data_IF_249011169150
#
_entry.id   IF_249011169150
#
_cell.length_a   1.000
_cell.length_b   1.000
_cell.length_c   1.000
_cell.angle_alpha   90.00
_cell.angle_beta   90.00
_cell.angle_gamma   90.00
#
_symmetry.space_group_name_H-M   'P 1'
#
loop_
_entity.id
_entity.type
_entity.pdbx_description
1 polymer ?
#
# COMPACT_ATOMS: atom_id res chain seq x y z
N UNK A 1 0.83 19.25 28.01
CA UNK A 1 0.06 17.76 27.68
C UNK A 1 0.73 17.03 26.31
N UNK A 2 1.46 15.79 26.71
CA UNK A 2 2.27 15.02 25.23
C UNK A 2 1.01 14.97 23.97
N UNK A 3 1.34 14.83 23.29
CA UNK A 3 0.91 14.61 21.55
C UNK A 3 -0.12 13.74 21.83
N UNK A 4 0.68 12.73 22.63
CA UNK A 4 -0.28 11.30 22.50
C UNK A 4 -1.50 11.15 23.63
N UNK A 5 -1.10 12.33 24.75
CA UNK A 5 -2.52 12.53 25.27
C UNK A 5 -3.46 13.43 24.55
N UNK A 6 -3.15 14.10 23.70
CA UNK A 6 -3.78 15.28 22.80
C UNK A 6 -4.74 13.78 21.63
N UNK A 7 -3.98 12.99 21.21
CA UNK A 7 -4.23 12.00 20.33
C UNK A 7 -5.43 11.47 21.10
N UNK A 8 -5.56 11.12 22.15
CA UNK A 8 -6.39 9.98 23.06
C UNK A 8 -7.20 10.40 23.33
N UNK A 9 -7.17 12.18 23.80
CA UNK A 9 -8.20 13.19 24.02
C UNK A 9 -9.38 12.94 22.46
N UNK A 10 -8.44 13.43 21.69
CA UNK A 10 -8.95 13.55 20.23
C UNK A 10 -10.00 12.41 19.85
N UNK A 11 -9.71 11.43 20.39
CA UNK A 11 -10.07 10.07 19.75
C UNK A 11 -11.72 9.66 20.43
N UNK A 12 -11.43 10.40 21.98
CA UNK A 12 -12.63 10.15 23.31
C UNK A 12 -13.22 11.06 22.41
N UNK A 13 -13.14 12.35 21.68
CA UNK A 13 -13.86 13.43 21.90
C UNK A 13 -15.15 13.23 20.28
N UNK A 14 -14.43 12.06 19.37
CA UNK A 14 -14.56 12.35 18.06
C UNK A 14 -15.11 10.46 17.79
N UNK A 15 -14.61 9.91 18.45
CA UNK A 15 -14.89 8.67 18.27
C UNK A 15 -16.28 8.00 17.51
N UNK A 16 -16.13 7.12 16.67
CA UNK A 16 -17.14 6.11 16.31
C UNK A 16 -17.02 4.56 16.49
N UNK A 17 -16.94 4.14 18.25
CA UNK A 17 -16.78 2.62 18.51
C UNK A 17 -16.89 2.09 17.04
N UNK A 18 -15.75 1.15 16.53
CA UNK A 18 -16.08 0.46 15.76
C UNK A 18 -15.38 -0.98 16.38
N UNK A 19 -16.34 -2.46 15.92
CA UNK A 19 -16.31 -3.36 16.46
C UNK A 19 -14.98 -4.28 15.65
N UNK A 20 -14.38 -5.24 15.50
CA UNK A 20 -13.36 -5.16 14.97
C UNK A 20 -13.92 -6.61 13.79
N UNK A 21 -14.81 -7.21 13.96
CA UNK A 21 -15.98 -7.93 13.19
C UNK A 21 -15.83 -6.85 11.55
N UNK A 22 -16.30 -5.01 11.91
CA UNK A 22 -15.99 -4.28 11.04
C UNK A 22 -15.01 -3.50 10.47
N UNK A 23 -13.68 -3.94 11.07
CA UNK A 23 -12.26 -3.33 10.52
C UNK A 23 -12.68 -4.05 8.81
N UNK A 24 -12.27 -4.95 8.74
CA UNK A 24 -12.81 -5.25 6.82
C UNK A 24 -13.91 -3.95 6.69
N UNK A 25 -15.05 -3.88 6.99
CA UNK A 25 -15.55 -2.66 6.77
C UNK A 25 -15.06 -1.13 6.99
N UNK A 26 -14.54 -1.15 8.04
CA UNK A 26 -13.90 0.20 8.53
C UNK A 26 -12.59 0.63 6.81
N UNK A 27 -12.07 -0.54 6.64
CA UNK A 27 -11.05 -0.47 5.39
C UNK A 27 -11.60 -0.64 4.57
N UNK A 28 -13.17 -1.05 3.99
CA UNK A 28 -13.57 -0.30 3.23
C UNK A 28 -14.67 1.08 3.11
N UNK A 29 -15.29 1.32 4.27
CA UNK A 29 -15.60 3.05 4.31
C UNK A 29 -14.43 4.57 3.95
N UNK A 30 -13.29 3.76 4.58
CA UNK A 30 -11.97 4.22 4.23
C UNK A 30 -11.37 4.11 2.03
N UNK A 31 -11.78 3.30 1.78
CA UNK A 31 -11.63 2.97 0.58
C UNK A 31 -12.93 3.23 -0.94
N UNK A 32 -13.94 3.66 -0.07
CA UNK A 32 -15.23 4.30 -0.63
C UNK A 32 -15.45 3.62 -2.53
N UNK A 33 -15.80 2.18 -2.69
CA UNK A 33 -16.56 1.95 -3.99
C UNK A 33 -15.79 0.77 -4.67
N UNK A 34 -14.68 0.01 -3.57
CA UNK A 34 -13.97 -1.06 -4.82
C UNK A 34 -13.90 -2.19 -3.67
N UNK A 35 -13.95 -3.66 -3.64
CA UNK A 35 -14.17 -4.57 -3.03
C UNK A 35 -12.78 -4.99 -2.41
N UNK A 36 -12.65 -5.02 -1.25
CA UNK A 36 -11.26 -5.04 -0.37
C UNK A 36 -11.01 -7.06 -1.07
N UNK A 37 -10.26 -6.92 -1.95
CA UNK A 37 -10.11 -8.64 -2.17
C UNK A 37 -8.71 -8.86 -0.99
N UNK A 38 -8.56 -10.18 -1.35
CA UNK A 38 -7.39 -10.63 -0.08
C UNK A 38 -5.91 -10.36 -0.87
N UNK A 39 -5.23 -9.93 -0.03
CA UNK A 39 -4.49 -8.86 -0.78
C UNK A 39 -4.82 -7.48 -0.68
N UNK A 40 -4.88 -6.75 -0.13
CA UNK A 40 -5.37 -5.66 0.09
C UNK A 40 -4.72 -4.59 -0.52
N UNK A 41 -4.98 -3.60 -1.93
CA UNK A 41 -4.10 -2.74 -2.40
C UNK A 41 -4.38 -1.44 -2.09
N UNK A 42 -3.98 -0.74 -1.45
CA UNK A 42 -4.34 0.44 -0.79
C UNK A 42 -3.99 1.60 -1.71
N UNK A 43 -4.71 2.66 -1.70
CA UNK A 43 -4.74 3.48 -3.02
C UNK A 43 -4.62 5.09 -2.06
N UNK A 44 -3.52 6.00 -2.31
CA UNK A 44 -3.70 7.05 -1.54
C UNK A 44 -5.00 8.23 -2.73
N UNK A 45 -5.73 9.20 -2.01
CA UNK A 45 -6.87 9.41 -2.51
C UNK A 45 -6.12 10.82 -2.37
N UNK A 46 -5.27 11.44 -1.63
CA UNK A 46 -4.91 12.68 -1.38
C UNK A 46 -3.76 13.05 -1.74
N UNK A 47 -2.82 14.12 -1.91
CA UNK A 47 -1.40 14.25 -1.62
C UNK A 47 -0.71 13.16 -0.79
N UNK A 48 -0.95 13.70 0.84
CA UNK A 48 -0.53 13.28 1.84
C UNK A 48 -1.96 12.68 2.87
N UNK A 49 -1.74 12.04 2.98
CA UNK A 49 -2.17 11.60 4.29
C UNK A 49 -1.77 10.73 5.28
N UNK A 50 -2.36 10.62 6.87
CA UNK A 50 -1.36 10.79 7.88
C UNK A 50 -2.34 9.71 8.97
N UNK A 51 -1.89 8.80 9.25
CA UNK A 51 -2.27 7.64 10.21
C UNK A 51 -1.38 8.04 11.27
N UNK A 52 -2.44 7.66 12.65
CA UNK A 52 -1.20 7.35 14.25
C UNK A 52 -2.30 6.55 14.93
N UNK A 53 -1.33 5.56 15.41
CA UNK A 53 -2.11 4.50 16.02
C UNK A 53 -1.41 4.69 17.63
N UNK A 54 -1.97 4.76 18.69
CA UNK A 54 -1.80 5.19 20.09
C UNK A 54 -2.51 4.14 20.74
N UNK A 55 -1.64 3.55 22.09
CA UNK A 55 -2.00 2.39 22.66
C UNK A 55 -2.68 3.03 24.30
N UNK A 56 -4.01 2.89 24.76
CA UNK A 56 -4.62 3.43 25.48
C UNK A 56 -4.02 2.62 27.21
N UNK A 57 -4.41 3.36 28.12
CA UNK A 57 -3.70 1.97 29.22
C UNK A 57 -4.01 0.79 29.33
N UNK A 58 -5.44 0.45 29.12
CA UNK A 58 -6.39 -0.26 29.51
C UNK A 58 -6.26 -1.42 27.86
N UNK A 59 -4.84 -1.13 26.91
CA UNK A 59 -4.60 -2.10 26.12
C UNK A 59 -5.33 -1.88 24.89
N UNK A 60 -5.95 -1.10 24.68
CA UNK A 60 -6.76 -0.60 23.26
C UNK A 60 -5.99 0.33 22.29
N UNK A 61 -6.20 0.04 20.91
CA UNK A 61 -5.61 0.46 20.27
C UNK A 61 -6.54 1.70 19.83
N UNK A 62 -5.87 2.99 19.72
CA UNK A 62 -6.79 4.18 19.29
C UNK A 62 -6.04 4.27 17.78
N UNK A 63 -6.87 4.38 16.36
CA UNK A 63 -6.51 4.65 15.21
C UNK A 63 -6.66 6.36 14.73
N UNK A 64 -6.22 6.87 14.17
CA UNK A 64 -6.29 8.58 13.86
C UNK A 64 -5.60 8.35 12.26
N UNK A 65 -7.06 9.12 11.47
CA UNK A 65 -6.47 9.34 9.86
C UNK A 65 -7.09 10.91 9.94
N UNK A 66 -6.32 11.03 8.88
CA UNK A 66 -5.97 12.53 8.34
C UNK A 66 -5.94 12.78 7.00
N UNK A 67 -6.66 13.31 6.32
CA UNK A 67 -6.23 13.92 5.31
C UNK A 67 -5.64 15.18 4.88
N UNK A 68 -4.73 15.45 4.11
CA UNK A 68 -4.26 16.93 4.05
C UNK A 68 -5.28 17.73 3.35
N UNK A 69 -5.65 17.61 2.20
CA UNK A 69 -6.73 18.32 1.65
C UNK A 69 -8.62 17.96 1.26
N UNK A 70 -8.70 16.89 2.25
CA UNK A 70 -10.23 16.22 2.21
C UNK A 70 -10.64 16.63 3.70
N UNK A 71 -12.13 16.50 3.59
CA UNK A 71 -12.44 17.25 4.74
C UNK A 71 -12.93 15.72 6.08
N UNK A 72 -12.12 14.57 5.57
CA UNK A 72 -12.42 13.56 6.09
C UNK A 72 -10.94 13.40 6.98
N UNK A 73 -12.05 13.51 8.44
CA UNK A 73 -10.81 12.84 9.60
C UNK A 73 -11.40 11.59 10.04
N UNK A 74 -11.06 10.55 10.30
CA UNK A 74 -11.84 9.57 11.24
C UNK A 74 -10.67 9.27 12.32
N UNK A 75 -11.33 8.74 13.35
CA UNK A 75 -10.77 7.93 14.45
C UNK A 75 -11.71 6.85 15.14
N UNK A 76 -11.00 5.92 15.32
CA UNK A 76 -11.27 4.65 16.23
C UNK A 76 -10.53 3.93 17.09
N UNK A 77 -11.51 3.67 18.05
CA UNK A 77 -10.73 2.59 19.07
C UNK A 77 -10.97 1.29 19.12
N UNK A 78 -9.99 0.55 18.72
CA UNK A 78 -9.69 -1.12 17.86
C UNK A 78 -9.59 -1.84 19.35
N UNK A 79 -10.79 -2.51 19.65
CA UNK A 79 -10.94 -3.71 20.37
C UNK A 79 -10.32 -4.81 20.08
N UNK A 80 -8.83 -5.49 20.32
CA UNK A 80 -8.36 -6.33 19.63
C UNK A 80 -8.24 -7.63 20.88
N UNK A 81 -8.90 -8.88 20.37
CA UNK A 81 -8.79 -10.10 20.90
C UNK A 81 -7.17 -11.26 20.94
N UNK A 82 -6.85 -10.33 20.26
CA UNK A 82 -5.39 -11.42 19.59
C UNK A 82 -4.65 -10.56 19.05
N UNK A 83 -3.17 -10.90 19.54
CA UNK A 83 -1.84 -10.16 18.65
C UNK A 83 -2.24 -10.12 16.89
N UNK A 84 -3.39 -10.46 16.60
CA UNK A 84 -3.16 -10.56 15.00
C UNK A 84 -3.71 -8.71 14.32
N UNK A 85 -3.45 -8.32 13.93
CA UNK A 85 -2.73 -7.19 13.16
C UNK A 85 -3.25 -7.43 11.52
N UNK A 86 -2.83 -6.11 11.40
CA UNK A 86 -3.04 -5.68 9.89
C UNK A 86 -2.86 -7.11 8.73
N UNK A 87 -3.75 -7.32 7.87
CA UNK A 87 -3.76 -8.26 6.97
C UNK A 87 -2.33 -7.79 6.25
N UNK A 88 -1.66 -8.73 5.77
CA UNK A 88 -0.77 -8.56 4.40
C UNK A 88 -1.09 -7.67 3.13
N UNK A 89 -0.95 -6.49 3.39
CA UNK A 89 -1.49 -6.02 2.27
C UNK A 89 0.23 -4.82 1.53
N UNK A 90 -0.55 -4.47 0.66
CA UNK A 90 0.34 -3.51 -0.20
C UNK A 90 -0.41 -1.90 -0.92
N UNK A 91 0.23 -1.31 -1.48
CA UNK A 91 -0.07 0.33 -1.38
C UNK A 91 1.10 0.64 -2.86
N UNK A 92 -0.08 1.95 -3.32
CA UNK A 92 0.76 2.57 -4.48
C UNK A 92 1.36 4.22 -4.58
N UNK A 93 1.56 4.09 -3.11
CA UNK A 93 1.86 5.28 -2.24
C UNK A 93 3.14 5.12 -1.71
N UNK A 94 3.87 5.99 -1.33
CA UNK A 94 5.14 5.66 -0.04
C UNK A 94 4.31 6.08 0.87
N UNK A 95 4.91 5.09 2.20
CA UNK A 95 4.93 5.00 3.17
C UNK A 95 5.99 5.05 4.50
N UNK A 96 6.15 6.33 5.29
CA UNK A 96 7.27 6.78 6.21
C UNK A 96 6.41 6.55 7.50
N UNK A 97 6.72 5.27 8.31
CA UNK A 97 6.33 4.98 9.59
C UNK A 97 7.83 5.19 10.28
N UNK A 98 7.39 6.58 11.70
CA UNK A 98 8.14 7.00 12.87
C UNK A 98 7.19 6.12 14.29
N UNK A 99 8.25 5.52 14.93
CA UNK A 99 7.91 5.10 15.55
C UNK A 99 8.82 5.96 16.99
N UNK A 100 7.04 6.83 17.21
CA UNK A 100 7.29 8.15 18.61
C UNK A 100 7.66 7.50 19.80
N UNK A 101 7.05 6.14 20.30
CA UNK A 101 7.35 5.86 21.21
C UNK A 101 6.70 4.38 21.08
N UNK A 102 7.18 3.08 22.40
CA UNK A 102 7.42 1.86 21.93
C UNK A 102 8.09 1.16 21.15
N UNK A 103 7.66 -0.18 20.52
CA UNK A 103 8.24 -0.57 19.59
C UNK A 103 6.99 -0.95 18.45
N UNK A 104 7.57 -0.97 17.39
CA UNK A 104 6.76 -1.78 15.84
C UNK A 104 7.82 -2.98 15.45
N UNK A 105 6.40 -3.72 15.05
CA UNK A 105 7.04 -4.94 14.84
C UNK A 105 6.94 -5.15 13.42
N UNK A 106 7.32 -5.25 12.11
CA UNK A 106 6.54 -5.70 10.89
C UNK A 106 6.90 -7.17 10.34
N UNK A 107 5.94 -7.56 9.45
CA UNK A 107 6.56 -8.48 8.18
C UNK A 107 6.87 -7.81 7.22
N UNK A 108 7.86 -7.68 6.82
CA UNK A 108 7.79 -7.37 5.35
C UNK A 108 8.75 -8.34 4.35
N UNK A 109 7.90 -8.69 3.20
CA UNK A 109 7.96 -9.81 2.10
C UNK A 109 8.24 -10.91 2.83
N UNK A 110 7.81 -11.16 3.73
CA UNK A 110 7.98 -12.70 4.72
C UNK A 110 8.88 -12.84 5.66
N UNK A 111 9.60 -11.39 5.70
CA UNK A 111 10.34 -11.23 7.06
C UNK A 111 10.25 -10.58 8.11
N UNK A 112 10.56 -10.82 9.55
CA UNK A 112 10.06 -10.21 10.44
C UNK A 112 11.20 -9.00 10.89
N UNK A 113 11.08 -7.83 10.90
CA UNK A 113 11.80 -6.65 11.20
C UNK A 113 10.87 -5.88 12.58
N UNK A 114 12.05 -5.66 13.54
CA UNK A 114 11.63 -4.76 15.29
C UNK A 114 12.73 -3.33 15.06
N UNK A 115 11.48 -2.11 14.68
CA UNK A 115 11.86 -0.54 14.79
C UNK A 115 11.48 -0.65 16.34
N UNK A 116 12.21 0.10 16.74
CA UNK A 116 12.25 0.97 18.33
C UNK A 116 11.88 2.73 18.10
N UNK A 117 11.81 3.20 19.22
CA UNK A 117 11.36 4.92 19.07
C UNK A 117 12.60 5.36 18.57
N UNK A 118 11.86 6.19 17.82
CA UNK A 118 13.07 7.03 17.22
C UNK A 118 13.25 6.50 15.53
N UNK A 119 13.28 5.26 15.44
CA UNK A 119 13.53 4.60 13.77
C UNK A 119 12.38 5.03 13.46
N UNK A 120 12.24 5.07 11.73
CA UNK A 120 11.88 5.14 10.90
C UNK A 120 11.64 3.98 10.13
N UNK A 121 10.78 3.37 9.27
CA UNK A 121 11.24 2.80 8.26
C UNK A 121 10.26 3.63 6.95
N UNK A 122 10.46 3.14 5.86
CA UNK A 122 10.37 4.13 4.83
C UNK A 122 9.39 2.93 3.69
N UNK A 123 8.45 2.15 3.33
CA UNK A 123 8.10 1.56 2.99
C UNK A 123 7.67 1.64 1.50
N UNK A 124 8.10 1.32 0.32
CA UNK A 124 8.25 1.08 -1.08
C UNK A 124 6.80 1.44 -1.59
N UNK A 125 6.27 1.60 -2.72
CA UNK A 125 4.78 1.12 -3.39
C UNK A 125 4.98 -0.47 -3.51
N UNK A 126 4.33 -1.22 -3.63
CA UNK A 126 3.83 -2.59 -3.85
C UNK A 126 4.70 -3.69 -3.10
N UNK A 127 5.36 -2.99 -1.88
CA UNK A 127 6.14 -3.71 -0.88
C UNK A 127 4.86 -4.30 -0.14
N UNK A 128 4.63 -6.10 -0.39
CA UNK A 128 4.04 -6.66 0.80
C UNK A 128 4.53 -6.93 2.24
N UNK A 129 3.66 -6.13 3.20
CA UNK A 129 4.11 -5.99 4.43
C UNK A 129 2.42 -5.77 5.61
N UNK A 130 2.98 -6.22 6.47
CA UNK A 130 1.86 -6.01 8.01
C UNK A 130 2.65 -5.50 9.03
N UNK A 131 1.95 -4.63 9.50
CA UNK A 131 2.57 -3.75 11.09
C UNK A 131 1.77 -4.62 11.97
N UNK A 132 2.62 -4.61 13.23
CA UNK A 132 2.79 -5.63 13.95
C UNK A 132 2.64 -4.50 16.08
N UNK A 133 1.47 -4.29 15.68
CA UNK A 133 1.41 -2.98 17.01
C UNK A 133 1.65 -3.49 18.25
N UNK A 134 2.55 -3.57 19.50
CA UNK A 134 2.25 -4.05 20.31
C UNK A 134 1.61 -3.23 21.61
N UNK A 135 0.96 -4.11 22.30
CA UNK A 135 -0.24 -3.89 23.15
C UNK A 135 0.45 -2.70 24.27
N UNK A 136 1.27 -2.31 24.20
CA UNK A 136 1.74 -1.52 25.47
C UNK A 136 1.82 -0.17 24.81
N UNK A 137 2.16 0.83 25.43
CA UNK A 137 2.69 1.74 25.39
C UNK A 137 3.27 2.58 24.42
N UNK A 138 2.77 1.97 23.14
CA UNK A 138 3.17 2.33 21.77
C UNK A 138 2.62 3.69 21.03
N UNK A 139 3.43 4.40 20.15
CA UNK A 139 2.94 5.28 19.52
C UNK A 139 3.48 5.35 18.45
N UNK A 140 2.87 5.13 17.11
CA UNK A 140 3.35 5.46 16.08
C UNK A 140 2.56 6.14 14.67
N UNK A 141 3.49 7.02 14.10
CA UNK A 141 2.90 7.38 12.92
C UNK A 141 3.57 7.71 11.81
N UNK A 142 2.21 6.93 11.17
CA UNK A 142 2.70 7.15 9.55
C UNK A 142 2.30 8.11 8.46
N UNK A 143 3.14 8.61 7.49
CA UNK A 143 2.88 9.45 6.37
C UNK A 143 2.67 8.94 5.04
N UNK A 144 1.44 8.90 4.47
CA UNK A 144 1.66 8.48 2.93
C UNK A 144 0.95 9.41 2.38
N UNK A 145 2.31 9.44 1.24
CA UNK A 145 2.34 10.28 0.33
C UNK A 145 2.94 9.88 -1.16
N UNK A 146 2.42 10.43 -2.02
CA UNK A 146 2.44 9.91 -3.44
C UNK A 146 4.18 10.60 -3.86
N UNK A 147 5.06 10.40 -4.41
CA UNK A 147 6.34 10.73 -5.06
C UNK A 147 6.70 12.20 -5.71
N UNK A 148 5.51 12.66 -5.76
CA UNK A 148 5.43 14.31 -6.38
C UNK A 148 5.64 15.23 -5.21
N UNK A 149 5.76 15.34 -4.17
CA UNK A 149 6.01 15.40 -2.37
C UNK A 149 7.45 15.05 -2.34
N UNK A 150 8.22 14.21 -2.72
CA UNK A 150 9.53 13.74 -2.97
C UNK A 150 10.24 14.26 -3.91
N UNK A 151 9.54 14.73 -5.50
CA UNK A 151 9.71 15.48 -6.49
C UNK A 151 10.06 16.77 -6.54
N UNK A 152 8.74 17.24 -5.64
CA UNK A 152 9.26 18.66 -5.61
C UNK A 152 10.30 19.31 -4.75
N UNK A 153 10.48 18.44 -3.42
CA UNK A 153 11.66 18.30 -2.78
C UNK A 153 13.27 18.76 -3.67
N UNK A 154 12.75 17.69 -4.48
CA UNK A 154 14.50 17.93 -5.15
C UNK A 154 14.58 18.86 -5.83
N UNK A 155 13.42 19.72 -6.31
CA UNK A 155 14.19 20.95 -7.09
C UNK A 155 14.09 22.10 -6.00
N UNK A 156 13.76 21.86 -5.09
CA UNK A 156 14.79 22.88 -3.89
C UNK A 156 16.03 22.84 -3.79
N UNK A 157 16.47 24.40 -3.86
CA UNK A 157 17.82 24.71 -3.95
C UNK A 157 18.82 24.05 -2.54
N UNK A 158 18.05 23.34 -1.24
CA UNK A 158 18.51 23.01 -0.11
C UNK A 158 18.71 21.51 -0.47
N UNK A 159 18.43 21.05 -1.61
CA UNK A 159 18.76 19.90 -2.26
C UNK A 159 20.13 18.71 -2.47
N UNK A 160 21.13 20.14 -2.06
CA UNK A 160 22.72 19.72 -2.85
C UNK A 160 23.03 18.69 -2.97
N UNK A 161 23.78 18.05 -1.87
CA UNK A 161 24.24 17.04 -1.53
C UNK A 161 24.38 15.23 -0.87
N UNK A 162 22.99 15.57 0.01
CA UNK A 162 22.71 14.51 0.66
C UNK A 162 21.50 13.34 0.63
N UNK A 163 20.97 14.18 -0.25
CA UNK A 163 19.64 13.44 -0.85
C UNK A 163 19.93 12.17 -2.11
N UNK A 164 21.28 11.40 -2.34
CA UNK A 164 21.71 10.78 -3.41
C UNK A 164 21.50 9.93 -2.91
N UNK A 165 21.70 8.83 -1.83
CA UNK A 165 21.17 7.75 -1.48
C UNK A 165 19.36 7.14 -1.26
N UNK A 166 18.72 8.37 -0.23
CA UNK A 166 17.41 8.67 -0.97
C UNK A 166 16.45 9.27 -1.99
N UNK A 167 17.44 9.81 -2.66
CA UNK A 167 17.27 10.00 -3.89
C UNK A 167 17.13 8.80 -4.85
N UNK A 168 18.07 8.14 -4.38
CA UNK A 168 18.56 6.74 -5.31
C UNK A 168 17.21 6.31 -4.84
N UNK A 169 16.42 5.87 -4.10
CA UNK A 169 15.53 4.94 -3.40
C UNK A 169 14.56 5.60 -4.15
N UNK A 170 14.01 7.16 -4.18
CA UNK A 170 12.98 7.40 -4.35
C UNK A 170 12.75 7.17 -5.73
N UNK A 171 13.76 8.22 -6.71
CA UNK A 171 13.51 8.30 -8.07
C UNK A 171 14.14 6.78 -9.18
N UNK A 172 14.83 5.39 -8.00
CA UNK A 172 14.62 4.24 -9.03
C UNK A 172 13.30 3.90 -8.78
N UNK A 173 12.35 3.86 -9.84
CA UNK A 173 11.42 3.70 -10.88
C UNK A 173 11.60 1.93 -10.71
N UNK A 174 12.62 1.41 -10.49
CA UNK A 174 13.53 0.20 -10.73
C UNK A 174 13.67 -0.39 -9.52
N UNK A 175 12.69 -0.58 -8.90
CA UNK A 175 12.38 -1.13 -7.54
C UNK A 175 13.11 -2.15 -7.47
N UNK A 176 14.67 -1.89 -6.42
CA UNK A 176 15.67 -3.03 -5.96
C UNK A 176 15.81 -3.78 -4.59
N UNK A 177 14.74 -2.25 -4.03
CA UNK A 177 14.65 -1.95 -2.15
C UNK A 177 13.18 -2.02 -2.06
N UNK A 178 13.01 -2.82 -1.22
CA UNK A 178 11.46 -3.21 -0.59
C UNK A 178 11.06 -1.74 0.32
N UNK A 179 12.08 -1.25 1.40
CA UNK A 179 11.96 -0.69 2.41
C UNK A 179 13.49 -0.21 2.46
N UNK A 180 13.62 0.82 3.57
CA UNK A 180 14.71 1.44 4.19
C UNK A 180 14.26 1.89 5.45
N UNK A 181 15.18 1.22 6.54
CA UNK A 181 14.91 1.77 7.50
C UNK A 181 16.50 3.15 8.16
N UNK A 182 15.51 3.41 9.16
CA UNK A 182 16.60 5.04 9.44
C UNK A 182 16.60 4.64 10.84
N UNK A 183 17.69 4.52 11.43
CA UNK A 183 17.84 4.41 12.98
C UNK A 183 18.50 5.90 13.19
N UNK A 184 18.52 6.94 14.44
CA UNK A 184 19.22 8.13 14.48
C UNK A 184 21.05 7.26 14.97
N UNK A 185 21.32 8.66 14.49
CA UNK A 185 22.86 8.33 14.75
C UNK A 185 22.91 9.03 16.30
N UNK A 186 21.91 9.98 16.98
CA UNK A 186 22.29 9.80 18.18
C UNK A 186 20.98 9.68 19.17
N UNK A 187 21.28 9.69 20.43
CA UNK A 187 19.81 9.74 20.65
C UNK A 187 18.75 11.15 20.88
N UNK A 188 19.04 12.06 20.67
CA UNK A 188 18.60 13.25 20.76
C UNK A 188 18.05 13.40 19.38
N UNK A 189 16.34 12.62 19.13
CA UNK A 189 15.50 12.74 18.03
C UNK A 189 14.72 13.96 17.62
N UNK A 190 14.64 14.74 18.75
CA UNK A 190 13.64 16.22 19.41
C UNK A 190 13.37 16.82 18.12
N UNK A 191 14.34 17.18 17.15
CA UNK A 191 13.78 17.63 15.94
C UNK A 191 12.40 16.96 15.12
N UNK A 192 13.41 15.45 14.72
CA UNK A 192 12.44 14.64 13.87
C UNK A 192 11.28 14.39 14.85
N UNK A 193 10.84 14.27 16.02
CA UNK A 193 9.73 14.13 17.00
C UNK A 193 8.59 15.39 16.73
N UNK A 194 9.56 16.43 17.36
CA UNK A 194 8.81 17.71 17.10
C UNK A 194 8.01 18.12 15.66
N UNK A 195 9.02 17.50 14.77
CA UNK A 195 8.28 17.48 12.98
C UNK A 195 7.14 16.83 12.69
N UNK A 196 7.21 15.44 13.36
CA UNK A 196 5.43 15.10 13.32
C UNK A 196 4.66 15.36 14.44
N UNK A 197 4.90 15.87 15.76
CA UNK A 197 3.86 16.36 16.20
C UNK A 197 3.35 17.60 15.64
N UNK A 198 4.12 18.63 15.31
CA UNK A 198 3.68 19.67 14.04
C UNK A 198 2.51 19.38 12.74
N UNK A 199 3.15 18.25 12.20
CA UNK A 199 1.93 17.82 11.29
C UNK A 199 1.01 16.71 11.91
N UNK A 200 1.12 16.52 12.82
CA UNK A 200 -0.25 15.89 13.17
C UNK A 200 -0.97 16.81 14.23
N UNK A 201 -0.67 18.20 15.17
CA UNK A 201 -1.37 18.77 15.14
C UNK A 201 -2.15 20.02 14.29
N UNK A 202 -1.48 19.85 13.38
CA UNK A 202 -2.13 21.09 12.51
C UNK A 202 -3.01 20.22 11.37
N UNK A 203 -3.19 18.90 11.69
CA UNK A 203 -4.14 18.30 10.96
C UNK A 203 -5.11 18.19 11.58
N UNK A 204 -4.87 18.13 13.02
CA UNK A 204 -6.03 18.10 13.90
C UNK A 204 -6.59 19.50 14.06
N UNK A 205 -6.19 20.52 14.12
CA UNK A 205 -6.98 21.94 14.47
C UNK A 205 -7.33 21.98 13.21
N UNK A 206 -6.73 21.99 11.74
CA UNK A 206 -7.14 22.36 10.82
C UNK A 206 -7.56 24.16 10.69
N UNK A 207 -6.34 24.82 10.58
CA UNK A 207 -6.19 26.10 10.83
C UNK A 207 -5.86 26.39 9.13
N UNK A 208 -6.28 27.30 9.30
CA UNK A 208 -5.68 28.42 7.58
C UNK A 208 -4.16 28.41 7.22
N UNK A 209 -3.56 28.14 5.80
CA UNK A 209 -2.15 27.19 6.33
C UNK A 209 -1.41 26.47 6.60
N UNK A 210 -2.72 25.45 6.90
CA UNK A 210 -1.93 24.08 7.69
C UNK A 210 -1.19 22.90 5.99
N UNK A 211 -1.63 22.89 4.98
CA UNK A 211 -1.02 22.67 4.05
C UNK A 211 0.56 23.10 3.99
N UNK A 212 0.85 24.10 3.64
CA UNK A 212 2.13 24.70 3.67
C UNK A 212 3.01 24.41 4.78
N UNK A 213 2.18 24.39 6.19
CA UNK A 213 3.38 23.98 6.94
C UNK A 213 3.38 22.07 7.48
N UNK A 214 2.75 21.81 6.57
CA UNK A 214 2.77 20.38 6.68
C UNK A 214 3.83 19.71 5.51
N UNK A 215 3.45 20.62 4.58
CA UNK A 215 4.57 20.03 3.55
C UNK A 215 5.83 20.67 3.68
N UNK A 216 6.13 21.62 4.83
CA UNK A 216 7.28 22.33 5.08
C UNK A 216 8.19 21.36 5.98
N UNK A 217 7.09 20.77 6.66
CA UNK A 217 7.62 19.83 7.61
C UNK A 217 7.90 18.24 7.62
N UNK A 218 7.24 17.75 6.24
CA UNK A 218 7.53 16.66 5.72
C UNK A 218 9.33 16.97 4.86
N UNK A 219 9.57 18.02 4.34
CA UNK A 219 10.78 18.68 3.69
C UNK A 219 11.47 18.24 4.46
N UNK A 220 11.42 19.25 6.19
CA UNK A 220 12.02 18.77 6.98
C UNK A 220 12.60 17.47 7.12
N UNK A 221 11.91 16.59 7.80
CA UNK A 221 12.05 15.35 7.61
C UNK A 221 12.79 14.64 6.95
N UNK A 222 12.60 14.50 5.80
CA UNK A 222 13.33 14.49 4.47
C UNK A 222 14.71 15.01 4.82
N UNK A 223 15.08 16.33 4.72
CA UNK A 223 16.42 16.52 5.40
C UNK A 223 16.96 16.42 6.15
N UNK A 224 16.29 15.80 7.60
CA UNK A 224 16.78 15.77 9.01
C UNK A 224 17.38 14.30 8.60
N UNK A 225 16.59 13.06 7.72
CA UNK A 225 16.76 11.85 7.32
C UNK A 225 17.90 11.34 6.83
N UNK A 226 18.34 12.41 6.28
CA UNK A 226 19.65 12.90 5.16
C UNK A 226 21.42 13.19 6.13
N UNK A 227 20.43 14.36 7.42
CA UNK A 227 21.61 14.49 8.28
C UNK A 227 21.75 13.93 9.29
N UNK A 228 21.09 13.07 10.16
CA UNK A 228 20.72 12.74 11.74
C UNK A 228 20.35 11.28 11.45
N UNK A 229 20.43 10.55 10.74
CA UNK A 229 19.93 9.09 10.43
C UNK A 229 20.73 8.35 10.10
N UNK A 230 21.24 6.87 10.25
CA UNK A 230 22.09 6.01 9.52
C UNK A 230 20.84 5.32 8.46
N UNK A 231 21.48 5.20 7.75
CA UNK A 231 20.81 4.47 6.62
C UNK A 231 20.87 2.68 6.58
N UNK A 232 19.96 1.87 6.39
CA UNK A 232 20.10 0.90 6.00
C UNK A 232 19.01 -0.01 4.91
N UNK A 233 19.43 -0.41 4.13
CA UNK A 233 18.63 0.03 2.63
C UNK A 233 18.76 -1.75 2.95
N UNK A 234 17.59 -2.44 2.84
CA UNK A 234 17.50 -3.60 2.62
C UNK A 234 17.33 -4.06 1.21
N UNK A 235 18.17 -4.98 0.41
CA UNK A 235 18.30 -5.53 -1.00
C UNK A 235 17.61 -6.80 -0.31
N UNK A 236 16.23 -7.04 -1.44
CA UNK A 236 15.97 -8.49 -1.57
C UNK A 236 16.53 -8.70 -2.46
N UNK A 237 16.66 -11.03 -2.59
CA UNK A 237 16.98 -11.29 -3.72
C UNK A 237 16.35 -11.34 -4.98
N UNK A 238 17.39 -11.00 -6.02
CA UNK A 238 16.73 -10.74 -7.26
C UNK A 238 15.35 -11.77 -7.47
N UNK A 239 15.52 -12.73 -7.28
CA UNK A 239 14.55 -14.14 -7.43
C UNK A 239 13.44 -13.88 -6.79
N UNK A 240 13.48 -13.29 -5.29
CA UNK A 240 12.55 -12.90 -4.24
C UNK A 240 11.48 -11.97 -4.87
N UNK A 241 12.07 -10.95 -5.28
CA UNK A 241 11.32 -9.64 -6.21
C UNK A 241 10.65 -10.16 -7.19
N UNK A 242 11.28 -11.13 -8.00
CA UNK A 242 10.64 -11.52 -9.16
C UNK A 242 9.52 -11.98 -9.06
N UNK A 243 9.51 -13.28 -7.93
CA UNK A 243 8.59 -13.52 -7.74
C UNK A 243 7.34 -12.71 -6.65
N UNK A 244 7.55 -12.33 -6.02
CA UNK A 244 6.38 -11.03 -5.30
C UNK A 244 5.86 -10.36 -6.59
N UNK A 245 7.03 -9.70 -7.93
CA UNK A 245 6.40 -9.20 -8.40
C UNK A 245 5.32 -9.55 -9.76
N UNK A 246 5.62 -10.99 -9.90
CA UNK A 246 5.12 -12.32 -10.67
C UNK A 246 3.95 -12.18 -9.79
N UNK A 247 3.37 -12.33 -8.57
CA UNK A 247 2.33 -12.54 -7.78
C UNK A 247 1.31 -11.65 -7.31
N UNK A 248 1.93 -9.86 -7.33
CA UNK A 248 1.26 -9.00 -7.58
C UNK A 248 0.54 -8.36 -9.01
N UNK A 249 0.99 -9.02 -10.46
CA UNK A 249 0.68 -9.23 -12.00
C UNK A 249 -0.65 -10.14 -11.80
N UNK A 250 -0.36 -11.26 -11.15
CA UNK A 250 -1.35 -12.56 -11.19
C UNK A 250 -2.86 -11.91 -10.16
N UNK A 251 -2.82 -11.48 -9.62
CA UNK A 251 -3.75 -10.97 -8.18
C UNK A 251 -3.95 -9.41 -9.32
N UNK A 252 -3.51 -8.78 -9.98
CA UNK A 252 -3.84 -7.73 -10.31
C UNK A 252 -4.59 -8.28 -11.98
N UNK A 253 -4.38 -8.95 -12.68
CA UNK A 253 -5.13 -9.77 -13.68
C UNK A 253 -6.31 -10.55 -13.29
N UNK A 254 -6.56 -11.27 -12.51
CA UNK A 254 -7.48 -11.69 -11.53
C UNK A 254 -8.64 -10.42 -11.65
N UNK A 255 -8.43 -9.15 -11.18
CA UNK A 255 -8.73 -8.05 -10.96
C UNK A 255 -9.52 -7.54 -11.81
N UNK A 256 -8.78 -7.62 -12.64
CA UNK A 256 -8.98 -6.81 -14.18
C UNK A 256 -8.98 -7.49 -15.51
N UNK A 257 -9.31 -8.79 -15.56
CA UNK A 257 -9.16 -10.23 -16.29
C UNK A 257 -10.07 -9.47 -17.64
N UNK A 258 -11.10 -8.58 -17.51
CA UNK A 258 -12.09 -8.47 -18.56
C UNK A 258 -11.03 -7.10 -19.77
N UNK A 259 -10.51 -6.25 -18.93
CA UNK A 259 -10.21 -4.80 -19.83
C UNK A 259 -8.21 -4.90 -20.07
N UNK A 260 -7.44 -6.10 -18.96
CA UNK A 260 -6.33 -5.88 -18.29
C UNK A 260 -5.33 -6.23 -19.82
N UNK A 261 -4.15 -5.62 -20.31
CA UNK A 261 -3.55 -5.89 -21.48
C UNK A 261 -2.21 -5.56 -20.38
N UNK A 262 -0.96 -6.31 -21.71
CA UNK A 262 0.33 -6.26 -21.46
C UNK A 262 0.94 -4.52 -21.25
N UNK A 263 1.02 -3.64 -21.82
CA UNK A 263 0.87 -2.45 -22.24
C UNK A 263 0.47 -1.91 -20.71
N UNK A 264 -0.82 -1.96 -20.32
CA UNK A 264 -1.17 -1.01 -18.82
C UNK A 264 -0.47 -2.07 -18.08
N UNK A 265 -0.40 -3.27 -17.35
CA UNK A 265 0.57 -4.12 -16.55
C UNK A 265 2.03 -3.28 -16.93
N UNK A 266 2.78 -3.23 -18.14
CA UNK A 266 3.89 -2.45 -18.06
C UNK A 266 3.99 -1.11 -17.60
N UNK A 267 2.62 -0.01 -17.83
CA UNK A 267 2.82 0.87 -17.20
C UNK A 267 2.64 1.23 -15.83
N UNK A 268 1.75 0.21 -15.25
CA UNK A 268 1.37 0.20 -14.06
C UNK A 268 2.45 -0.41 -12.79
N UNK A 269 3.19 -1.44 -13.42
CA UNK A 269 3.88 -1.97 -12.39
C UNK A 269 5.19 -0.95 -13.04
N UNK A 270 5.54 -0.24 -13.73
CA UNK A 270 6.83 0.37 -14.13
C UNK A 270 7.88 -0.42 -15.06
N UNK A 271 7.81 -1.33 -15.37
CA UNK A 271 8.41 -2.48 -16.06
C UNK A 271 8.37 -2.66 -17.95
N UNK A 272 9.01 -2.70 -18.37
CA UNK A 272 8.97 -3.12 -19.95
C UNK A 272 8.10 -4.41 -20.56
N UNK A 273 6.98 -3.94 -21.13
CA UNK A 273 6.44 -4.87 -21.48
C UNK A 273 7.06 -6.28 -21.57
N UNK A 274 8.25 -6.77 -22.05
CA UNK A 274 9.44 -7.79 -22.33
C UNK A 274 9.82 -7.99 -21.24
N UNK A 275 10.25 -7.49 -20.14
CA UNK A 275 11.18 -7.35 -18.91
C UNK A 275 10.11 -8.44 -17.75
N UNK A 276 8.73 -7.97 -18.11
CA UNK A 276 7.23 -8.70 -17.24
C UNK A 276 6.70 -9.60 -18.08
N UNK A 277 6.89 -10.35 -19.03
CA UNK A 277 7.00 -11.21 -20.26
C UNK A 277 8.30 -12.11 -19.41
N UNK A 278 9.41 -11.92 -19.75
CA UNK A 278 10.90 -12.96 -19.35
C UNK A 278 10.48 -13.13 -17.57
N UNK A 279 9.98 -12.38 -16.62
CA UNK A 279 9.65 -12.61 -15.58
C UNK A 279 8.69 -13.73 -15.00
N UNK A 280 7.74 -12.95 -16.11
CA UNK A 280 6.38 -14.00 -15.89
C UNK A 280 6.82 -15.60 -16.03
N UNK A 281 7.07 -15.66 -17.19
CA UNK A 281 7.42 -16.71 -17.94
C UNK A 281 8.43 -17.52 -17.16
N UNK A 282 9.31 -17.10 -16.83
CA UNK A 282 10.55 -17.77 -15.57
C UNK A 282 9.29 -18.26 -14.12
N UNK A 283 8.39 -17.34 -13.76
CA UNK A 283 8.02 -18.25 -12.40
C UNK A 283 7.02 -18.35 -12.60
N UNK A 284 6.16 -18.80 -13.87
CA UNK A 284 4.89 -19.37 -14.18
C UNK A 284 5.07 -20.45 -15.32
N UNK A 285 5.75 -20.64 -15.77
CA UNK A 285 6.34 -21.53 -16.61
C UNK A 285 5.44 -20.92 -18.16
N UNK A 286 4.25 -19.49 -17.84
CA UNK A 286 3.79 -19.79 -18.67
C UNK A 286 3.75 -18.31 -19.42
N UNK A 287 3.34 -17.88 -20.98
CA UNK A 287 3.24 -16.35 -21.17
C UNK A 287 2.30 -15.35 -20.76
N UNK A 288 2.74 -14.29 -20.26
CA UNK A 288 1.81 -13.55 -19.72
C UNK A 288 0.62 -12.91 -20.74
N UNK A 289 0.65 -12.76 -21.87
CA UNK A 289 -0.72 -13.38 -22.05
C UNK A 289 -1.41 -13.96 -22.37
N UNK A 290 -0.94 -15.63 -22.56
CA UNK A 290 -1.36 -16.45 -22.07
C UNK A 290 -2.27 -17.09 -21.39
N UNK A 291 -1.20 -16.46 -20.22
CA UNK A 291 -2.20 -16.46 -18.37
C UNK A 291 -3.81 -15.47 -18.63
N UNK A 292 -3.51 -13.92 -19.08
CA UNK A 292 -4.54 -13.27 -18.68
C UNK A 292 -5.45 -14.08 -20.00
N UNK A 293 -5.54 -14.84 -21.02
CA UNK A 293 -6.36 -15.40 -21.63
C UNK A 293 -6.88 -16.47 -20.94
N UNK A 294 -6.00 -17.66 -20.40
CA UNK A 294 -6.60 -18.24 -19.59
C UNK A 294 -7.50 -18.14 -18.00
N UNK A 295 -7.05 -16.96 -17.60
CA UNK A 295 -8.24 -16.23 -16.75
C UNK A 295 -9.49 -15.89 -16.92
N UNK A 296 -9.53 -15.10 -18.48
CA UNK A 296 -10.85 -14.74 -18.96
C UNK A 296 -11.60 -16.16 -19.34
N UNK A 297 -10.90 -16.97 -19.69
CA UNK A 297 -11.57 -18.01 -20.17
C UNK A 297 -12.06 -18.64 -18.89
N UNK A 298 -11.46 -18.96 -18.00
CA UNK A 298 -11.86 -19.39 -16.62
C UNK A 298 -12.99 -18.79 -15.95
N UNK A 299 -13.18 -17.19 -15.91
CA UNK A 299 -14.60 -16.10 -15.61
C UNK A 299 -15.81 -16.73 -16.91
N UNK A 300 -15.53 -16.99 -17.98
CA UNK A 300 -16.27 -17.16 -18.97
C UNK A 300 -16.56 -18.68 -18.74
N UNK A 301 -16.11 -19.46 -18.35
CA UNK A 301 -16.58 -21.00 -18.32
C UNK A 301 -17.65 -20.73 -16.86
N UNK A 302 -17.46 -20.13 -15.74
CA UNK A 302 -18.12 -19.93 -14.96
C UNK A 302 -19.73 -18.95 -15.12
N UNK A 303 -19.49 -18.07 -15.75
CA UNK A 303 -20.44 -17.59 -16.32
C UNK A 303 -21.61 -18.15 -17.41
N UNK A 304 -21.03 -19.36 -18.25
CA UNK A 304 -21.39 -20.12 -19.25
C UNK A 304 -22.53 -21.06 -18.39
N UNK A 305 -21.81 -21.36 -16.91
CA UNK A 305 -22.33 -23.08 -16.02
C UNK A 305 -23.27 -22.31 -15.42
N UNK A 306 -22.97 -20.69 -14.61
CA UNK A 306 -24.06 -20.48 -13.83
C UNK A 306 -25.00 -18.94 -13.87
N UNK A 307 -25.58 -18.84 -15.69
CA UNK A 307 -26.07 -17.76 -15.58
C UNK A 307 -26.51 -18.32 -17.55
N UNK A 308 -27.97 -17.45 -17.81
CA UNK A 308 -28.49 -17.84 -19.37
C UNK A 308 -28.38 -16.56 -20.39
N UNK A 309 -27.07 -15.80 -19.90
CA UNK A 309 -26.27 -14.95 -20.72
C UNK A 309 -26.21 -15.67 -22.38
N UNK A 310 -26.36 -15.18 -23.02
CA UNK A 310 -25.95 -15.12 -24.80
C UNK A 310 -24.10 -15.55 -24.39
N UNK A 311 -23.70 -16.11 -25.15
CA UNK A 311 -22.19 -16.67 -25.11
C UNK A 311 -21.40 -15.36 -25.82
N UNK A 312 -22.60 -14.90 -26.70
CA UNK A 312 -21.41 -13.76 -27.41
C UNK A 312 -21.25 -12.44 -26.57
N UNK A 313 -21.99 -12.41 -25.57
CA UNK A 313 -22.48 -11.74 -24.42
C UNK A 313 -21.51 -11.69 -23.59
N UNK A 314 -21.51 -12.54 -22.90
CA UNK A 314 -20.27 -13.56 -22.34
C UNK A 314 -18.76 -12.89 -22.71
N UNK A 315 -18.68 -13.51 -23.88
CA UNK A 315 -17.15 -13.39 -24.44
C UNK A 315 -16.79 -11.79 -24.62
N UNK A 316 -17.43 -10.89 -24.57
CA UNK A 316 -17.70 -9.47 -24.54
C UNK A 316 -17.25 -9.24 -22.84
N UNK A 317 -17.87 -9.68 -22.09
CA UNK A 317 -18.01 -9.62 -20.90
C UNK A 317 -16.36 -9.72 -20.11
N UNK A 318 -15.89 -11.06 -20.69
CA UNK A 318 -14.53 -11.34 -20.14
C UNK A 318 -13.30 -10.88 -20.93
N UNK A 319 -13.70 -9.91 -21.93
CA UNK A 319 -12.57 -8.74 -22.78
C UNK A 319 -12.38 -9.25 -24.02
N UNK A 320 -12.81 -10.12 -24.90
CA UNK A 320 -12.77 -10.82 -26.07
C UNK A 320 -13.98 -9.81 -27.32
N UNK A 321 -13.05 -9.11 -28.11
CA UNK A 321 -13.88 -8.11 -29.08
C UNK A 321 -14.36 -8.91 -30.28
N UNK A 322 -13.56 -10.46 -30.38
CA UNK A 322 -14.06 -11.78 -31.55
C UNK A 322 -14.35 -12.66 -30.60
N UNK A 323 -15.30 -12.66 -31.40
CA UNK A 323 -16.59 -14.35 -30.62
C UNK A 323 -15.82 -15.40 -31.53
N UNK A 324 -15.25 -15.47 -32.70
CA UNK A 324 -15.01 -16.47 -33.36
C UNK A 324 -13.94 -16.57 -32.16
N UNK A 325 -12.67 -15.61 -32.66
CA UNK A 325 -11.24 -16.15 -31.67
C UNK A 325 -11.78 -16.60 -30.16
N UNK A 326 -12.44 -15.92 -29.61
CA UNK A 326 -13.35 -16.61 -27.80
C UNK A 326 -13.46 -17.79 -28.01
N UNK A 327 -14.27 -18.51 -28.71
CA UNK A 327 -14.66 -19.89 -29.14
C UNK A 327 -13.35 -20.73 -29.71
N UNK A 328 -12.09 -20.12 -30.67
CA UNK A 328 -11.30 -21.21 -31.01
C UNK A 328 -10.03 -21.31 -29.37
N UNK A 329 -10.28 -20.24 -28.57
CA UNK A 329 -9.38 -20.30 -27.58
C UNK A 329 -9.81 -21.20 -26.87
N UNK A 330 -11.10 -20.76 -25.93
CA UNK A 330 -12.04 -21.75 -25.41
C UNK A 330 -12.03 -23.20 -25.96
N UNK A 331 -12.25 -23.84 -26.83
CA UNK A 331 -11.68 -25.20 -27.09
C UNK A 331 -10.28 -25.58 -27.12
N UNK A 332 -9.82 -24.63 -27.11
CA UNK A 332 -7.83 -24.95 -27.27
C UNK A 332 -7.81 -25.41 -25.52
N UNK A 333 -8.73 -25.04 -25.21
CA UNK A 333 -8.37 -24.94 -23.68
C UNK A 333 -8.99 -26.33 -22.96
N UNK A 334 -10.17 -26.21 -23.15
CA UNK A 334 -11.21 -27.08 -21.79
C UNK A 334 -11.76 -28.10 -23.34
N UNK A 335 -11.34 -28.55 -24.64
CA UNK A 335 -11.61 -29.45 -25.50
C UNK A 335 -13.25 -29.79 -25.84
N UNK A 336 -13.76 -28.50 -26.11
CA UNK A 336 -14.77 -28.51 -25.64
C UNK A 336 -15.75 -27.13 -26.17
N UNK A 337 -17.01 -26.70 -26.58
CA UNK A 337 -17.14 -25.74 -27.38
C UNK A 337 -18.66 -25.02 -25.77
N UNK A 338 -18.56 -23.56 -25.52
CA UNK A 338 -19.14 -23.05 -25.15
C UNK A 338 -20.62 -23.42 -24.70
N UNK A 339 -20.92 -24.12 -26.22
CA UNK A 339 -22.33 -24.13 -25.96
C UNK A 339 -22.49 -25.68 -25.64
N UNK A 340 -21.75 -26.81 -25.86
CA UNK A 340 -21.50 -28.02 -25.00
C UNK A 340 -21.61 -27.89 -23.66
N UNK A 341 -20.41 -26.61 -22.73
CA UNK A 341 -20.54 -26.75 -21.66
C UNK A 341 -21.29 -26.07 -20.61
N UNK A 342 -22.85 -25.42 -21.60
CA UNK A 342 -23.79 -25.06 -21.06
C UNK A 342 -25.24 -26.20 -21.12
N UNK A 343 -25.33 -26.97 -21.79
CA UNK A 343 -26.13 -28.21 -21.99
C UNK A 343 -25.67 -29.13 -20.86
N UNK A 344 -24.69 -29.12 -20.32
CA UNK A 344 -24.35 -30.31 -19.42
C UNK A 344 -24.57 -29.38 -17.86
#
# INVERSE_FOLDING_TARGET
MELKEKCDEYVVRNVKTIDIADYESFLQLNNNQEPVLTGLHRRLRDLLSVHAWTTSPEGHQNYLYFQMNGEQKFCATLYYSSETLCQPHTHNYIELLYVMQGELRMQIDGKTYSFKAGDICLINTNTIHCEYIERKDSFIICLCTDDIIFEQYQNSRSAKDYTLSLKRFINQKRMQELFVSFSPRNTDTHKTKHAFETIISELMEDLPGKQRIVIGYVERIIDLLAREYSIQATRSDKEELQKVLVQSICSYIEYHYDSVTVNELSQKFSYSPDYLTKIFKKEQETNLSAYIQLVRLQHASELISSTSLPIEKISRKVGYNNVGFFYKKFYEIYQTTPNEVREK
#
